data_IF_756166144331
#
_entry.id   IF_756166144331
#
_cell.length_a   1.000
_cell.length_b   1.000
_cell.length_c   1.000
_cell.angle_alpha   90.00
_cell.angle_beta   90.00
_cell.angle_gamma   90.00
#
_symmetry.space_group_name_H-M   'P 1'
#
loop_
_entity.id
_entity.type
_entity.pdbx_description
1 polymer ?
#
# COMPACT_ATOMS: atom_id res chain seq x y z
N UNK A 1 -8.99 -18.66 24.39
CA UNK A 1 -9.66 -18.74 23.23
C UNK A 1 -8.56 -17.81 22.17
N UNK A 2 -8.14 -18.96 21.18
CA UNK A 2 -8.00 -17.69 19.91
C UNK A 2 -8.15 -17.06 19.14
N UNK A 3 -7.70 -16.28 19.58
CA UNK A 3 -8.08 -15.51 18.15
C UNK A 3 -7.59 -15.49 16.80
N UNK A 4 -8.31 -16.27 16.08
CA UNK A 4 -7.91 -16.69 14.91
C UNK A 4 -8.51 -15.54 13.34
N UNK A 5 -7.94 -14.77 13.10
CA UNK A 5 -8.47 -14.04 11.83
C UNK A 5 -8.15 -14.51 10.35
N UNK A 6 -9.52 -15.12 9.99
CA UNK A 6 -9.75 -15.85 8.67
C UNK A 6 -9.49 -14.66 7.78
N UNK A 7 -8.86 -14.41 7.25
CA UNK A 7 -8.37 -13.40 5.89
C UNK A 7 -9.05 -13.84 4.77
N UNK A 8 -10.10 -13.73 4.24
CA UNK A 8 -10.65 -14.25 3.21
C UNK A 8 -10.64 -13.04 2.08
N UNK A 9 -10.18 -11.83 2.40
CA UNK A 9 -9.96 -10.53 1.94
C UNK A 9 -9.34 -9.37 3.01
N UNK A 10 -8.02 -10.26 2.56
CA UNK A 10 -6.98 -8.90 3.23
C UNK A 10 -6.39 -7.88 2.08
N UNK A 11 -6.89 -6.42 2.34
CA UNK A 11 -6.79 -5.57 2.00
C UNK A 11 -5.65 -4.33 2.58
N UNK A 12 -4.65 -4.59 1.70
CA UNK A 12 -3.31 -3.78 2.09
C UNK A 12 -3.60 -2.64 1.05
N UNK A 13 -3.26 -1.09 1.64
CA UNK A 13 -2.88 -0.30 0.41
C UNK A 13 -1.43 0.45 0.31
N UNK A 14 -1.26 0.26 -0.88
CA UNK A 14 0.32 0.81 -1.62
C UNK A 14 0.12 2.51 -1.47
N UNK A 15 0.71 3.40 -0.73
CA UNK A 15 0.89 4.61 -0.85
C UNK A 15 2.61 4.95 -1.06
N UNK A 16 2.45 5.78 -2.35
CA UNK A 16 3.67 6.25 -3.13
C UNK A 16 4.35 7.49 -1.93
N UNK A 17 5.11 7.57 -1.84
CA UNK A 17 6.16 8.38 -1.08
C UNK A 17 7.09 9.48 -1.58
N UNK A 18 7.35 10.61 -1.58
CA UNK A 18 8.82 11.37 -2.92
C UNK A 18 9.39 11.03 -1.31
N UNK A 19 10.69 10.49 -2.03
CA UNK A 19 12.21 10.47 -0.83
C UNK A 19 12.86 11.69 -0.91
N UNK A 20 11.99 12.55 -1.25
CA UNK A 20 13.14 14.18 -1.98
C UNK A 20 12.73 15.32 -0.31
N UNK A 21 13.32 14.69 0.69
CA UNK A 21 13.17 16.10 1.52
C UNK A 21 13.59 17.58 2.37
N UNK A 22 13.96 17.21 1.25
CA UNK A 22 15.05 19.01 1.28
C UNK A 22 14.74 19.40 0.19
N UNK A 23 13.92 19.31 -0.81
CA UNK A 23 13.12 20.26 -1.85
C UNK A 23 11.72 20.93 -1.52
N UNK A 24 11.35 19.87 -0.21
CA UNK A 24 9.60 20.37 0.01
C UNK A 24 9.74 21.84 0.94
N UNK A 25 10.92 21.79 1.89
CA UNK A 25 10.43 23.47 2.42
C UNK A 25 10.40 24.22 1.42
N UNK A 26 11.48 24.25 0.60
CA UNK A 26 11.82 25.67 -0.38
C UNK A 26 10.47 25.92 -1.59
N UNK A 27 10.02 24.72 -1.72
CA UNK A 27 8.70 24.48 -2.59
C UNK A 27 7.71 25.19 -1.68
N UNK A 28 7.56 24.71 -0.22
CA UNK A 28 6.02 25.81 0.52
C UNK A 28 6.37 27.29 0.53
N UNK A 29 7.73 27.23 0.53
CA UNK A 29 7.34 28.87 0.12
C UNK A 29 6.99 29.57 -0.98
N UNK A 30 7.04 28.52 -2.33
CA UNK A 30 6.45 28.69 -3.84
C UNK A 30 5.29 28.71 -3.93
N UNK A 31 4.90 27.76 -2.92
CA UNK A 31 2.98 26.94 -3.10
C UNK A 31 1.99 28.57 -2.98
N UNK A 32 2.70 29.50 -2.81
CA UNK A 32 2.20 31.14 -2.51
C UNK A 32 1.79 31.59 -3.79
N UNK A 33 2.91 30.64 -4.44
CA UNK A 33 2.53 31.62 -6.07
C UNK A 33 2.72 30.44 -6.90
N UNK A 34 0.95 29.77 -7.32
CA UNK A 34 0.51 29.18 -8.02
C UNK A 34 1.61 27.94 -9.22
N UNK A 35 0.66 26.97 -8.98
CA UNK A 35 0.76 25.45 -9.66
C UNK A 35 1.75 24.94 -9.23
N UNK A 36 1.85 23.86 -8.54
CA UNK A 36 2.63 22.36 -8.28
C UNK A 36 2.02 22.01 -9.15
N UNK A 37 1.74 21.69 -10.53
CA UNK A 37 1.26 20.41 -10.80
C UNK A 37 1.36 19.11 -10.06
N UNK A 38 0.89 18.44 -9.71
CA UNK A 38 1.19 16.80 -9.38
C UNK A 38 1.56 16.43 -10.18
N UNK A 39 2.69 15.26 -10.17
CA UNK A 39 3.42 14.84 -11.16
C UNK A 39 2.54 13.42 -11.52
N UNK A 40 1.83 13.00 -12.24
CA UNK A 40 1.07 11.99 -12.42
C UNK A 40 2.01 10.48 -12.22
N UNK A 41 2.29 10.00 -11.62
CA UNK A 41 3.11 9.34 -11.63
C UNK A 41 2.69 7.46 -12.16
N UNK A 42 3.04 7.24 -13.30
CA UNK A 42 2.07 5.89 -13.65
C UNK A 42 3.29 4.71 -12.92
N UNK A 43 2.50 3.54 -12.22
CA UNK A 43 3.14 2.73 -11.64
C UNK A 43 2.31 1.02 -12.55
N UNK A 44 3.17 0.50 -12.55
CA UNK A 44 3.45 -0.53 -13.67
C UNK A 44 2.95 -1.84 -12.45
N UNK A 45 2.66 -2.67 -12.70
CA UNK A 45 2.99 -4.19 -12.22
C UNK A 45 2.50 -5.37 -13.08
N UNK A 46 2.84 -6.49 -12.44
CA UNK A 46 2.70 -7.79 -13.03
C UNK A 46 2.30 -8.90 -12.01
N UNK A 47 1.15 -9.63 -12.52
CA UNK A 47 0.62 -10.69 -12.07
C UNK A 47 1.84 -11.80 -12.34
N UNK A 48 2.76 -12.17 -10.90
CA UNK A 48 3.56 -13.31 -10.93
C UNK A 48 2.47 -14.88 -10.96
N UNK A 49 1.37 -14.48 -10.26
CA UNK A 49 0.45 -15.53 -10.37
C UNK A 49 -0.97 -15.36 -10.94
N UNK A 50 -1.38 -16.36 -11.86
CA UNK A 50 -2.63 -16.14 -12.88
C UNK A 50 -3.74 -15.85 -11.97
N UNK A 51 -3.75 -16.05 -10.22
CA UNK A 51 -5.05 -16.33 -9.42
C UNK A 51 -4.96 -14.69 -8.70
N UNK A 52 -4.16 -14.16 -8.89
CA UNK A 52 -3.71 -13.05 -8.41
C UNK A 52 -4.69 -11.64 -9.32
N UNK A 53 -4.75 -11.10 -8.04
CA UNK A 53 -6.25 -10.16 -8.12
C UNK A 53 -5.65 -8.79 -9.04
N UNK A 54 -5.97 -8.23 -9.30
CA UNK A 54 -5.71 -6.86 -10.01
C UNK A 54 -5.74 -5.70 -8.72
N UNK A 55 -4.53 -5.10 -8.41
CA UNK A 55 -4.47 -3.79 -7.36
C UNK A 55 -6.38 -2.76 -7.54
N UNK A 56 -6.91 -2.70 -6.65
CA UNK A 56 -8.15 -1.66 -6.87
C UNK A 56 -7.72 -0.44 -5.99
N UNK A 57 -7.91 0.66 -6.85
CA UNK A 57 -8.25 2.15 -5.88
C UNK A 57 -9.86 2.07 -5.31
N UNK A 58 -10.29 2.47 -3.77
CA UNK A 58 -11.40 2.66 -3.45
C UNK A 58 -12.11 3.85 -4.12
N UNK A 59 -11.20 4.66 -4.25
CA UNK A 59 -12.19 5.90 -5.06
C UNK A 59 -10.75 7.08 -5.57
N UNK A 60 -11.41 7.62 -6.34
CA UNK A 60 -10.47 8.53 -7.34
C UNK A 60 -9.24 9.24 -7.03
N UNK A 61 -9.70 9.74 -5.68
CA UNK A 61 -9.03 10.44 -4.41
C UNK A 61 -8.07 9.60 -3.44
N UNK A 62 -8.23 8.42 -3.68
CA UNK A 62 -7.78 7.10 -2.44
C UNK A 62 -6.22 7.57 -3.03
N UNK A 63 -5.57 7.41 -1.69
CA UNK A 63 -4.36 7.87 -1.36
C UNK A 63 -3.38 6.78 -1.55
N UNK A 64 -3.81 5.62 -2.07
CA UNK A 64 -3.24 4.16 -2.59
C UNK A 64 -4.68 3.08 -3.20
N UNK A 65 -3.47 1.89 -3.55
CA UNK A 65 -4.38 0.98 -3.92
C UNK A 65 -4.49 -0.37 -3.24
N UNK A 66 -5.87 -0.92 -2.81
CA UNK A 66 -5.57 -1.82 -2.16
C UNK A 66 -5.27 -3.25 -2.93
N UNK A 67 -4.44 -4.14 -2.47
CA UNK A 67 -4.27 -5.33 -2.67
C UNK A 67 -5.02 -6.60 -2.43
N UNK A 68 -5.13 -7.62 -2.41
CA UNK A 68 -5.28 -8.72 -1.75
C UNK A 68 -4.56 -9.77 -2.17
N UNK A 69 -4.66 -11.09 -0.91
CA UNK A 69 -4.57 -11.84 -0.56
C UNK A 69 -4.78 -12.75 -2.15
N UNK A 70 -3.33 -13.70 -1.90
CA UNK A 70 -3.59 -14.54 -2.92
C UNK A 70 -4.14 -16.04 -2.57
N UNK A 71 -4.01 -15.82 -1.25
CA UNK A 71 -4.99 -17.57 -0.53
C UNK A 71 -5.10 -17.26 0.78
N UNK A 72 -6.19 -18.05 0.96
CA UNK A 72 -6.76 -17.77 2.10
C UNK A 72 -5.73 -17.88 3.07
N UNK A 73 -5.34 -16.92 4.19
CA UNK A 73 -4.68 -16.95 5.19
C UNK A 73 -5.36 -16.28 6.52
N UNK A 74 -4.72 -17.44 7.59
CA UNK A 74 -4.91 -17.31 8.90
C UNK A 74 -3.72 -16.84 9.44
N UNK A 75 -3.92 -15.42 9.94
CA UNK A 75 -2.97 -14.70 10.88
C UNK A 75 -3.90 -15.06 12.68
N UNK A 76 -2.57 -15.41 13.08
CA UNK A 76 -2.49 -16.15 14.58
C UNK A 76 -2.32 -14.36 15.28
N UNK A 77 -2.89 -14.29 16.33
CA UNK A 77 -2.30 -12.97 17.15
C UNK A 77 -0.83 -13.38 18.20
N UNK A 78 -0.09 -12.17 18.03
CA UNK A 78 0.95 -12.03 18.40
C UNK A 78 2.46 -12.82 17.41
N UNK A 79 1.63 -13.24 16.49
CA UNK A 79 2.67 -13.83 15.42
C UNK A 79 2.59 -12.88 14.57
N UNK A 80 4.17 -13.16 13.66
CA UNK A 80 4.18 -12.63 12.45
C UNK A 80 3.69 -13.31 11.08
N UNK A 81 2.88 -12.82 10.35
CA UNK A 81 2.80 -13.92 9.11
C UNK A 81 2.64 -13.43 7.49
N UNK A 82 3.51 -14.15 6.80
CA UNK A 82 3.87 -13.27 5.12
C UNK A 82 2.57 -13.42 4.25
N UNK A 83 2.51 -12.56 3.96
CA UNK A 83 0.87 -12.90 3.00
C UNK A 83 1.20 -12.21 1.76
N UNK A 84 0.97 -13.77 0.98
CA UNK A 84 1.38 -13.51 -0.97
C UNK A 84 0.39 -12.90 -1.23
N UNK A 85 0.63 -11.95 -2.44
CA UNK A 85 -0.24 -11.18 -3.08
C UNK A 85 -0.30 -11.89 -4.71
N UNK A 86 1.18 -12.47 -5.06
CA UNK A 86 1.09 -13.03 -6.04
C UNK A 86 1.56 -11.26 -7.12
N UNK A 87 1.81 -10.19 -6.59
CA UNK A 87 1.99 -9.49 -7.72
C UNK A 87 3.64 -8.76 -7.53
N UNK A 88 4.16 -7.81 -8.25
CA UNK A 88 5.31 -7.18 -8.35
C UNK A 88 4.95 -5.76 -9.15
N UNK A 89 5.21 -5.22 -8.15
CA UNK A 89 5.21 -3.56 -8.64
C UNK A 89 6.66 -2.76 -8.97
N UNK A 90 6.28 -2.25 -10.19
CA UNK A 90 7.47 -1.22 -10.15
C UNK A 90 7.70 -0.07 -10.30
N UNK A 91 8.24 0.70 -8.72
CA UNK A 91 7.76 1.75 -7.91
C UNK A 91 9.33 2.96 -9.41
N UNK A 92 8.76 3.74 -9.88
CA UNK A 92 9.58 5.07 -10.22
C UNK A 92 10.63 5.16 -9.37
N UNK A 93 12.05 5.85 -10.53
CA UNK A 93 13.28 6.12 -9.54
C UNK A 93 12.44 7.37 -8.34
N UNK A 94 12.64 7.76 -7.52
CA UNK A 94 12.45 9.02 -6.32
C UNK A 94 11.23 8.54 -5.40
N UNK A 95 10.67 7.79 -5.66
CA UNK A 95 9.45 6.97 -4.74
C UNK A 95 9.99 6.13 -3.90
N UNK A 96 9.01 5.67 -3.23
CA UNK A 96 8.68 4.10 -2.27
C UNK A 96 7.23 3.44 -2.36
N UNK A 97 7.00 2.85 -2.46
CA UNK A 97 5.59 1.93 -2.28
C UNK A 97 5.50 1.41 -0.84
N UNK A 98 4.75 1.98 0.07
CA UNK A 98 4.39 1.92 1.35
C UNK A 98 3.29 0.62 1.09
N UNK A 99 3.56 -0.36 2.33
CA UNK A 99 2.45 -0.94 2.68
C UNK A 99 2.03 -0.83 4.33
N UNK A 100 0.40 -0.67 3.87
CA UNK A 100 -0.45 -0.22 4.98
C UNK A 100 -1.07 -0.91 5.35
N UNK A 101 -1.38 -0.98 6.27
CA UNK A 101 -3.29 -1.65 6.67
C UNK A 101 -3.97 -0.69 6.31
N UNK A 102 -5.44 -1.31 6.28
CA UNK A 102 -6.92 -0.46 5.96
C UNK A 102 -7.38 -0.41 7.10
N UNK A 103 -7.93 1.00 7.47
CA UNK A 103 -8.42 1.11 8.58
C UNK A 103 -9.24 0.34 9.45
N UNK A 104 -9.97 -0.85 8.77
CA UNK A 104 -10.95 -1.88 9.38
C UNK A 104 -9.99 -2.99 9.56
N UNK A 105 -9.20 -3.24 9.31
CA UNK A 105 -7.83 -4.36 9.86
C UNK A 105 -7.27 -3.60 11.37
N UNK A 106 -6.59 -2.47 11.24
CA UNK A 106 -6.22 -1.65 11.90
C UNK A 106 -7.15 -1.33 13.03
N UNK A 107 -8.18 -1.16 13.05
CA UNK A 107 -9.36 -1.32 14.23
C UNK A 107 -9.56 -2.67 14.81
N UNK A 108 -9.03 -3.79 14.07
CA UNK A 108 -8.89 -5.07 14.43
C UNK A 108 -7.60 -5.37 15.49
N UNK A 109 -6.66 -4.76 15.56
CA UNK A 109 -5.23 -4.59 16.46
C UNK A 109 -4.56 -5.11 15.19
N UNK A 110 -4.34 -5.53 14.01
CA UNK A 110 -3.67 -5.67 13.09
C UNK A 110 -2.93 -4.82 12.54
N UNK A 111 -1.43 -4.88 12.66
CA UNK A 111 -0.58 -4.18 12.18
C UNK A 111 0.26 -4.61 10.85
N UNK A 112 0.81 -3.75 10.31
CA UNK A 112 1.83 -4.11 9.28
C UNK A 112 3.25 -3.81 9.66
N UNK A 113 4.21 -4.55 9.96
CA UNK A 113 5.59 -4.24 11.17
C UNK A 113 6.34 -4.29 9.91
N UNK A 114 5.93 -4.21 8.73
CA UNK A 114 7.39 -4.86 7.58
C UNK A 114 6.50 -4.06 6.37
N UNK A 115 6.88 -4.00 5.23
CA UNK A 115 6.56 -3.96 4.13
C UNK A 115 7.93 -4.75 3.33
N UNK A 116 7.78 -5.76 3.02
CA UNK A 116 8.16 -6.70 2.19
C UNK A 116 8.15 -7.80 1.05
#
# INVERSE_FOLDING_TARGET
MSEVYHLYHLFITIELSEYNLKFTKALESLQRLGCYMRESVEVLFAKLDPEASEPTQGSKSAAGWDLRALEETTVRKGASTKIRTGLAVAIPDGWEGQIRSRSSLGAKGMIMPNGV
#
